data_IF_836790186057
#
_entry.id   IF_836790186057
#
_cell.length_a   1.000
_cell.length_b   1.000
_cell.length_c   1.000
_cell.angle_alpha   90.00
_cell.angle_beta   90.00
_cell.angle_gamma   90.00
#
_symmetry.space_group_name_H-M   'P 1'
#
loop_
_entity.id
_entity.type
_entity.pdbx_description
1 polymer ?
#
# COMPACT_ATOMS: atom_id res chain seq x y z
N UNK A 1 -16.04 -27.33 9.73
CA UNK A 1 -17.31 -26.56 10.60
C UNK A 1 -17.83 -25.86 9.19
N UNK A 2 -19.61 -25.39 9.37
CA UNK A 2 -19.89 -24.99 8.68
C UNK A 2 -19.40 -23.20 8.41
N UNK A 3 -18.94 -22.37 9.67
CA UNK A 3 -18.48 -21.37 8.90
C UNK A 3 -17.26 -21.27 8.20
N UNK A 4 -16.66 -21.80 7.84
CA UNK A 4 -15.44 -21.77 6.66
C UNK A 4 -15.87 -22.33 5.09
N UNK A 5 -17.44 -22.60 4.46
CA UNK A 5 -17.68 -22.86 3.62
C UNK A 5 -18.32 -22.13 2.73
N UNK A 6 -18.15 -21.09 3.03
CA UNK A 6 -18.39 -19.54 2.23
C UNK A 6 -17.61 -19.21 1.02
N UNK A 7 -18.31 -18.90 0.27
CA UNK A 7 -17.08 -18.66 -1.15
C UNK A 7 -17.38 -17.20 -1.43
N UNK A 8 -19.22 -16.88 -2.33
CA UNK A 8 -19.50 -15.75 -3.10
C UNK A 8 -19.22 -14.43 -2.29
N UNK A 9 -19.57 -14.47 -1.33
CA UNK A 9 -19.20 -12.95 -0.25
C UNK A 9 -18.02 -12.88 0.29
N UNK A 10 -16.64 -13.42 0.00
CA UNK A 10 -15.41 -13.37 0.62
C UNK A 10 -14.42 -11.71 -0.23
N UNK A 11 -14.41 -10.93 0.51
CA UNK A 11 -13.85 -9.65 -0.07
C UNK A 11 -12.78 -9.43 0.29
N UNK A 12 -11.78 -9.28 -0.74
CA UNK A 12 -10.31 -9.14 -0.39
C UNK A 12 -9.95 -8.24 0.75
N UNK A 13 -8.99 -8.65 1.36
CA UNK A 13 -8.50 -7.54 2.76
C UNK A 13 -7.78 -6.07 2.10
N UNK A 14 -7.25 -6.41 1.02
CA UNK A 14 -6.54 -5.29 0.48
C UNK A 14 -7.11 -4.71 -0.52
N UNK A 15 -7.12 -3.11 -0.42
CA UNK A 15 -7.97 -2.56 -1.81
C UNK A 15 -7.46 -2.98 -2.95
N UNK A 16 -8.17 -2.38 -3.82
CA UNK A 16 -8.16 -2.38 -5.40
C UNK A 16 -7.07 -1.52 -5.73
N UNK A 17 -6.57 -0.45 -4.84
CA UNK A 17 -5.82 0.45 -5.27
C UNK A 17 -4.56 0.24 -4.85
N UNK A 18 -4.14 -0.75 -3.97
CA UNK A 18 -3.63 -1.25 -3.03
C UNK A 18 -2.93 -2.15 -4.53
N UNK A 19 -3.31 -3.32 -4.74
CA UNK A 19 -3.36 -4.20 -5.71
C UNK A 19 -2.98 -3.78 -7.03
N UNK A 20 -3.86 -2.29 -7.62
CA UNK A 20 -2.10 -2.20 -8.79
C UNK A 20 -1.25 -1.53 -8.59
N UNK A 21 -1.09 -1.04 -7.26
CA UNK A 21 0.12 -0.22 -6.81
C UNK A 21 1.44 -1.47 -6.81
N UNK A 22 1.06 -2.63 -5.74
CA UNK A 22 1.93 -4.23 -6.01
C UNK A 22 1.60 -4.49 -7.26
N UNK A 23 0.72 -4.10 -8.31
CA UNK A 23 1.37 -5.09 -9.82
C UNK A 23 1.95 -4.55 -10.74
N UNK A 24 1.92 -2.89 -10.44
CA UNK A 24 2.91 -2.31 -10.96
C UNK A 24 4.28 -2.20 -10.52
N UNK A 25 4.90 -2.30 -9.09
CA UNK A 25 6.23 -2.32 -8.51
C UNK A 25 6.63 -3.96 -8.93
N UNK A 26 6.02 -4.87 -9.12
CA UNK A 26 6.23 -5.83 -9.73
C UNK A 26 7.13 -6.21 -11.07
N UNK A 27 6.43 -5.42 -11.65
CA UNK A 27 6.46 -4.91 -13.30
C UNK A 27 7.91 -3.95 -13.25
N UNK A 28 8.23 -3.11 -12.28
CA UNK A 28 9.09 -2.48 -12.59
C UNK A 28 9.74 -2.35 -11.51
N UNK A 29 10.44 -3.69 -10.95
CA UNK A 29 11.34 -3.86 -9.35
C UNK A 29 12.51 -2.73 -9.45
N UNK A 30 13.41 -2.40 -10.34
CA UNK A 30 14.28 -1.01 -9.99
C UNK A 30 13.59 0.12 -9.64
N UNK A 31 12.09 0.41 -9.70
CA UNK A 31 11.72 1.55 -9.59
C UNK A 31 10.92 1.46 -7.98
N UNK A 32 10.47 2.46 -7.06
CA UNK A 32 9.72 2.70 -5.88
C UNK A 32 8.70 3.48 -5.79
N UNK A 33 7.83 2.84 -5.26
CA UNK A 33 6.24 3.53 -5.71
C UNK A 33 6.22 4.69 -4.52
N UNK A 34 5.66 5.68 -4.89
CA UNK A 34 6.10 6.59 -4.33
C UNK A 34 4.63 6.59 -3.88
N UNK A 35 3.06 6.75 -4.65
CA UNK A 35 1.67 7.15 -4.32
C UNK A 35 1.08 6.58 -5.52
N UNK A 36 -0.20 6.40 -5.46
CA UNK A 36 -1.60 6.44 -6.62
C UNK A 36 -2.31 7.26 -6.41
N UNK A 37 -2.90 7.62 -7.66
CA UNK A 37 -4.77 7.97 -7.69
C UNK A 37 -5.08 7.03 -8.76
N UNK A 38 -6.44 7.20 -8.29
CA UNK A 38 -8.10 6.85 -9.69
C UNK A 38 -7.76 7.96 -10.57
N UNK A 39 -8.24 7.59 -11.65
CA UNK A 39 -8.84 8.14 -12.87
C UNK A 39 -9.81 7.78 -13.75
N UNK A 40 -10.45 6.46 -13.51
CA UNK A 40 -11.87 5.83 -14.02
C UNK A 40 -11.88 4.73 -13.36
N UNK A 41 -13.34 4.60 -14.11
CA UNK A 41 -13.75 2.98 -13.94
C UNK A 41 -14.68 2.66 -15.15
N UNK A 42 -14.97 1.48 -15.11
CA UNK A 42 -15.76 0.64 -15.90
C UNK A 42 -16.22 0.07 -15.31
N UNK A 43 -17.61 -0.55 -16.35
CA UNK A 43 -18.46 -1.66 -15.41
C UNK A 43 -17.76 -3.25 -14.64
N UNK A 44 -16.57 -2.96 -15.14
CA UNK A 44 -15.82 -4.47 -15.36
C UNK A 44 -14.01 -4.22 -14.24
N UNK A 45 -13.71 -2.80 -14.61
CA UNK A 45 -12.46 -2.25 -14.39
C UNK A 45 -12.11 -0.81 -13.31
N UNK A 46 -11.35 -1.10 -12.48
CA UNK A 46 -11.01 0.47 -11.77
C UNK A 46 -9.26 0.78 -12.37
N UNK A 47 -9.13 1.53 -12.94
CA UNK A 47 -8.56 2.40 -13.34
C UNK A 47 -7.63 3.12 -12.75
N UNK A 48 -6.14 3.23 -12.23
CA UNK A 48 -5.54 4.13 -11.16
C UNK A 48 -4.20 4.19 -12.04
N UNK A 49 -3.22 5.91 -11.83
CA UNK A 49 -2.40 5.73 -12.11
C UNK A 49 -1.38 5.66 -10.91
N UNK A 50 0.10 5.25 -11.33
CA UNK A 50 0.67 4.80 -9.95
C UNK A 50 2.27 5.74 -10.17
N UNK A 51 2.32 6.62 -9.53
CA UNK A 51 3.68 7.76 -8.85
C UNK A 51 5.25 6.55 -9.10
N UNK A 52 5.68 6.46 -9.71
CA UNK A 52 7.17 5.44 -9.40
C UNK A 52 8.36 6.45 -9.87
N UNK A 53 9.35 6.07 -9.18
CA UNK A 53 10.65 6.62 -8.81
C UNK A 53 11.93 5.73 -8.72
N UNK A 54 12.65 6.98 -9.64
CA UNK A 54 14.01 5.77 -9.57
C UNK A 54 15.37 6.10 -8.91
N UNK A 55 15.34 5.62 -7.84
CA UNK A 55 16.11 5.77 -6.19
C UNK A 55 17.42 5.69 -6.94
N UNK A 56 17.75 5.02 -7.89
CA UNK A 56 19.55 5.52 -8.35
C UNK A 56 19.58 6.58 -8.99
N UNK A 57 18.81 7.33 -9.49
CA UNK A 57 18.87 8.90 -10.40
C UNK A 57 19.78 9.86 -9.54
N UNK A 58 20.74 10.36 -9.92
CA UNK A 58 21.25 11.25 -9.08
C UNK A 58 20.18 12.60 -8.92
N UNK A 59 19.62 12.54 -9.84
CA UNK A 59 18.55 13.82 -9.81
C UNK A 59 17.85 13.56 -8.19
N UNK A 60 17.04 12.46 -8.19
CA UNK A 60 16.48 12.27 -6.98
C UNK A 60 17.30 11.92 -6.12
N UNK A 61 18.59 11.56 -6.20
CA UNK A 61 19.33 11.68 -5.03
C UNK A 61 19.71 13.24 -4.46
N UNK A 62 19.98 14.17 -5.37
CA UNK A 62 20.61 15.53 -4.60
C UNK A 62 19.27 15.81 -4.68
N UNK A 63 17.84 15.93 -4.40
CA UNK A 63 16.65 16.65 -4.67
C UNK A 63 16.07 16.22 -3.01
N UNK A 64 16.68 16.92 -2.37
CA UNK A 64 16.18 17.28 -0.55
C UNK A 64 15.13 16.57 -0.21
N UNK A 65 13.62 17.18 -1.27
CA UNK A 65 12.33 16.71 -0.97
C UNK A 65 12.16 15.51 -1.08
N UNK A 66 12.74 14.40 -2.08
CA UNK A 66 12.27 13.21 -2.45
C UNK A 66 13.79 12.00 -1.90
N UNK A 67 15.04 12.66 -1.60
CA UNK A 67 15.95 11.53 -1.86
C UNK A 67 15.55 10.65 -0.44
N UNK A 68 14.94 10.91 0.41
CA UNK A 68 14.50 9.77 1.59
C UNK A 68 13.94 8.41 1.09
N UNK A 69 13.34 8.68 -0.27
CA UNK A 69 12.95 7.08 -0.91
C UNK A 69 14.20 6.38 -1.74
N UNK A 70 15.03 7.23 -1.69
CA UNK A 70 16.32 6.38 -1.75
C UNK A 70 16.96 5.40 -0.56
N UNK A 71 16.65 5.33 0.19
CA UNK A 71 17.29 4.81 1.75
C UNK A 71 16.80 3.35 1.65
N UNK A 72 17.67 2.84 1.73
CA UNK A 72 17.48 1.07 1.77
C UNK A 72 16.61 0.65 2.54
N UNK A 73 15.66 1.45 3.83
CA UNK A 73 14.53 1.41 4.48
C UNK A 73 13.32 1.67 3.85
N UNK A 74 13.10 1.88 3.20
CA UNK A 74 12.16 2.79 1.56
C UNK A 74 11.89 1.32 0.60
N UNK A 75 13.05 0.74 0.68
CA UNK A 75 12.97 -0.28 -0.91
C UNK A 75 11.49 -1.36 -0.35
N UNK A 76 10.98 -1.28 -1.45
CA UNK A 76 9.68 -2.56 -1.28
C UNK A 76 8.80 -1.81 -0.07
N UNK A 77 8.93 -0.70 -0.22
CA UNK A 77 7.77 -0.18 0.58
C UNK A 77 6.06 -0.57 0.07
N UNK A 78 5.99 -0.58 -0.84
CA UNK A 78 4.34 -0.86 -1.09
C UNK A 78 3.95 -2.63 -0.76
N UNK A 79 5.07 -2.93 -0.96
CA UNK A 79 4.22 -4.34 -0.38
C UNK A 79 4.49 -4.52 0.90
N UNK A 80 5.39 -3.46 1.87
CA UNK A 80 4.83 -3.52 3.62
C UNK A 80 3.23 -2.54 3.64
N UNK A 81 3.17 -1.96 2.54
CA UNK A 81 1.85 -0.82 3.24
C UNK A 81 2.46 0.07 3.85
N UNK A 82 3.33 0.63 3.18
CA UNK A 82 3.55 2.39 3.24
C UNK A 82 3.39 3.21 2.63
N UNK A 83 2.38 2.92 1.22
CA UNK A 83 1.75 4.21 0.42
C UNK A 83 0.82 4.31 1.15
N UNK A 84 -0.21 5.87 0.77
CA UNK A 84 -1.32 6.06 1.56
C UNK A 84 -2.48 4.93 1.22
N UNK A 85 -2.68 4.47 0.40
CA UNK A 85 -3.63 3.46 -0.03
C UNK A 85 -3.16 2.11 1.09
N UNK A 86 -1.98 1.69 1.41
CA UNK A 86 -1.60 1.09 2.26
C UNK A 86 -2.21 1.11 3.88
N UNK A 87 -1.21 2.31 3.85
CA UNK A 87 -1.81 2.99 5.35
C UNK A 87 -3.36 3.52 6.17
N UNK A 88 -4.45 3.62 4.91
CA UNK A 88 -5.39 3.33 4.84
C UNK A 88 -5.89 2.12 4.94
N UNK A 89 -5.67 1.01 4.24
CA UNK A 89 -5.83 -0.36 4.42
C UNK A 89 -5.74 -1.00 5.71
N UNK A 90 -4.64 -0.58 6.86
CA UNK A 90 -3.84 -0.65 7.51
C UNK A 90 -4.71 0.22 9.16
N UNK A 91 -5.83 0.74 8.57
CA UNK A 91 -6.34 1.49 9.85
C UNK A 91 -5.97 2.36 10.43
N UNK A 92 -4.51 3.08 9.47
CA UNK A 92 -3.40 3.99 10.38
C UNK A 92 -3.75 5.68 10.44
N UNK A 93 -4.71 5.67 9.72
CA UNK A 93 -5.37 7.13 9.46
C UNK A 93 -6.11 7.94 10.60
N UNK A 94 -6.20 7.31 11.46
CA UNK A 94 -6.61 7.60 13.09
C UNK A 94 -6.45 7.38 13.90
N UNK A 95 -6.05 8.48 15.15
CA UNK A 95 -4.88 8.20 16.31
C UNK A 95 -6.67 7.98 17.61
N UNK A 96 -6.25 7.69 18.60
CA UNK A 96 -7.23 7.64 20.12
C UNK A 96 -8.26 6.11 19.73
N UNK A 97 -9.37 6.46 20.06
CA UNK A 97 -10.80 5.57 20.23
C UNK A 97 -10.95 4.78 18.93
N UNK A 98 -10.26 3.00 18.78
CA UNK A 98 -10.96 2.22 17.78
C UNK A 98 -8.96 2.08 17.10
N UNK A 99 -8.28 2.49 17.57
CA UNK A 99 -6.86 2.56 16.84
C UNK A 99 -5.70 2.16 17.90
N UNK A 100 -6.64 1.23 18.75
CA UNK A 100 -5.74 0.42 19.91
C UNK A 100 -4.90 -0.64 19.46
N UNK A 101 -5.89 -1.23 18.48
CA UNK A 101 -5.17 -2.70 17.76
C UNK A 101 -4.85 -2.79 16.20
N UNK A 102 -4.69 -1.59 15.95
CA UNK A 102 -3.89 -1.41 15.03
C UNK A 102 -2.29 -0.38 14.89
N UNK A 103 -2.10 0.29 15.71
CA UNK A 103 -0.94 1.25 16.54
C UNK A 103 -0.22 0.41 17.18
N UNK A 104 1.11 0.07 17.05
CA UNK A 104 2.07 0.48 16.19
C UNK A 104 1.97 -0.56 14.76
N UNK A 105 1.23 -1.65 14.89
CA UNK A 105 1.41 -2.87 13.71
C UNK A 105 0.09 -4.09 14.15
N UNK A 106 -0.61 -3.82 12.84
CA UNK A 106 -1.38 -5.21 13.03
C UNK A 106 -0.80 -6.17 13.59
N UNK A 107 0.33 -7.07 13.21
CA UNK A 107 1.16 -8.12 14.03
C UNK A 107 1.52 -7.92 15.53
N UNK A 108 1.74 -6.80 15.98
CA UNK A 108 1.97 -6.67 17.14
C UNK A 108 0.92 -6.84 17.85
N UNK A 109 -0.71 -6.79 17.73
CA UNK A 109 -1.82 -6.92 18.01
C UNK A 109 -2.22 -8.67 17.75
N UNK A 110 -1.02 -9.34 17.30
CA UNK A 110 -1.57 -10.85 17.53
C UNK A 110 -2.80 -10.93 15.68
N UNK A 111 -2.46 -10.08 14.97
CA UNK A 111 -3.71 -9.98 14.13
C UNK A 111 -4.96 -9.68 14.38
N UNK A 112 -5.48 -9.37 15.05
CA UNK A 112 -6.82 -8.72 15.84
C UNK A 112 -7.22 -7.30 15.56
N UNK A 113 -6.31 -6.82 15.15
CA UNK A 113 -6.25 -5.21 14.11
C UNK A 113 -6.97 -5.66 12.61
N UNK A 114 -8.00 -4.93 12.20
CA UNK A 114 -8.73 -4.47 11.17
C UNK A 114 -9.85 -5.57 11.31
#
# INVERSE_FOLDING_TARGET
KPKKRGIKKITAAKSVQRIAEERTAKRYPNMEVLNSYWIGEDGKYHYYEVILVDPHHTAIKNDPKINWICNPANKRRVFRGKTSAGQKGRGLRHKGRGAEKVRPSIRAHQGRGK
#
